data_IF_726305937843
#
_entry.id   IF_726305937843
#
_cell.length_a   1.000
_cell.length_b   1.000
_cell.length_c   1.000
_cell.angle_alpha   90.00
_cell.angle_beta   90.00
_cell.angle_gamma   90.00
#
_symmetry.space_group_name_H-M   'P 1'
#
loop_
_entity.id
_entity.type
_entity.pdbx_description
1 polymer ?
#
# COMPACT_ATOMS: atom_id res chain seq x y z
N UNK A 1 4.10 14.97 -37.25
CA UNK A 1 4.82 13.91 -36.34
C UNK A 1 4.60 14.32 -34.78
N UNK A 2 4.36 15.58 -34.61
CA UNK A 2 3.98 15.80 -32.85
C UNK A 2 2.94 15.19 -32.32
N UNK A 3 1.98 14.74 -33.43
CA UNK A 3 0.62 14.57 -32.56
C UNK A 3 1.11 13.51 -32.28
N UNK A 4 1.31 11.91 -32.63
CA UNK A 4 1.61 11.02 -31.97
C UNK A 4 2.53 10.99 -30.88
N UNK A 5 3.44 12.15 -30.86
CA UNK A 5 4.32 11.84 -29.29
C UNK A 5 3.51 12.28 -28.41
N UNK A 6 1.98 13.28 -28.42
CA UNK A 6 1.23 13.65 -27.53
C UNK A 6 0.28 12.49 -27.09
N UNK A 7 -0.22 11.99 -27.81
CA UNK A 7 -1.30 10.54 -27.72
C UNK A 7 -0.27 9.72 -27.04
N UNK A 8 1.21 9.47 -27.13
CA UNK A 8 1.63 8.47 -26.74
C UNK A 8 1.69 8.63 -24.87
N UNK A 9 2.12 9.92 -24.56
CA UNK A 9 2.33 11.23 -23.43
C UNK A 9 1.23 10.62 -22.42
N UNK A 10 -0.19 11.44 -22.98
CA UNK A 10 -1.82 10.74 -22.77
C UNK A 10 -1.86 9.59 -22.16
N UNK A 11 -1.23 8.39 -23.30
CA UNK A 11 -1.79 7.16 -22.82
C UNK A 11 -0.89 6.44 -21.37
N UNK A 12 0.64 7.26 -21.20
CA UNK A 12 1.59 6.61 -20.38
C UNK A 12 0.68 7.15 -18.93
N UNK A 13 0.26 8.27 -18.83
CA UNK A 13 -0.72 9.41 -17.70
C UNK A 13 -1.93 8.54 -17.34
N UNK A 14 -2.23 7.91 -18.38
CA UNK A 14 -3.71 6.95 -18.29
C UNK A 14 -3.44 6.04 -17.46
N UNK A 15 -2.53 5.26 -17.51
CA UNK A 15 -1.71 4.15 -17.18
C UNK A 15 -1.43 4.22 -14.91
N UNK A 16 -1.33 5.74 -14.77
CA UNK A 16 -0.59 5.74 -13.64
C UNK A 16 -2.10 5.65 -12.51
N UNK A 17 -2.88 4.57 -12.23
CA UNK A 17 -3.64 4.06 -11.44
C UNK A 17 -3.14 4.93 -9.96
N UNK A 18 -4.17 6.07 -9.54
CA UNK A 18 -3.64 6.18 -8.19
C UNK A 18 -3.98 4.96 -6.71
N UNK A 19 -3.25 3.74 -6.88
CA UNK A 19 -3.86 2.67 -5.75
C UNK A 19 -3.17 3.29 -4.57
N UNK A 20 -3.93 3.29 -3.70
CA UNK A 20 -3.36 3.48 -2.79
C UNK A 20 -2.72 2.19 -1.48
N UNK A 21 -1.19 2.47 -1.97
CA UNK A 21 -0.21 1.09 -1.52
C UNK A 21 0.20 1.45 -0.42
N UNK A 22 1.60 0.76 -0.12
CA UNK A 22 2.15 0.59 1.02
C UNK A 22 2.63 2.50 1.87
N UNK A 23 1.84 2.36 2.94
CA UNK A 23 2.20 4.21 3.69
C UNK A 23 3.13 3.67 5.13
N UNK A 24 3.86 4.77 5.64
CA UNK A 24 4.09 5.13 6.85
C UNK A 24 2.92 5.75 7.88
N UNK A 25 2.53 4.73 8.67
CA UNK A 25 1.22 4.92 9.59
C UNK A 25 1.57 5.79 10.95
N UNK A 26 2.99 5.06 11.26
CA UNK A 26 3.61 6.00 12.31
C UNK A 26 5.37 6.34 12.16
N UNK A 27 5.75 6.87 12.28
CA UNK A 27 7.52 7.51 11.91
C UNK A 27 7.56 7.70 13.75
N UNK A 28 8.73 6.83 13.52
CA UNK A 28 9.59 7.35 14.77
C UNK A 28 10.69 7.50 14.67
N UNK A 29 11.94 7.77 15.93
CA UNK A 29 13.58 8.23 15.64
C UNK A 29 14.11 7.18 15.52
N UNK A 30 13.91 5.78 15.64
CA UNK A 30 14.46 4.61 15.85
C UNK A 30 13.42 3.77 14.98
N UNK A 31 12.30 3.84 14.40
CA UNK A 31 11.65 3.24 13.19
C UNK A 31 10.55 3.68 13.04
N UNK A 32 9.34 2.92 13.00
CA UNK A 32 7.61 3.03 13.03
C UNK A 32 6.82 2.03 12.44
N UNK A 33 5.81 2.47 11.94
CA UNK A 33 5.00 1.33 11.29
C UNK A 33 4.91 1.42 10.15
N UNK A 34 4.70 0.90 9.27
CA UNK A 34 4.43 0.70 7.36
C UNK A 34 2.79 -0.14 7.46
N UNK A 35 2.29 0.06 6.56
CA UNK A 35 0.69 -0.72 6.76
C UNK A 35 0.66 -0.42 5.02
N UNK A 36 0.15 -1.55 4.38
CA UNK A 36 -0.25 -1.79 3.04
C UNK A 36 -1.67 -3.04 3.04
N UNK A 37 -2.15 -2.11 1.41
CA UNK A 37 -3.27 -3.49 1.74
C UNK A 37 -3.09 -4.72 0.67
N UNK A 38 -4.39 -5.80 1.34
CA UNK A 38 -3.93 -6.81 0.88
C UNK A 38 -4.70 -7.77 0.68
N UNK A 39 -5.22 -8.58 -0.66
CA UNK A 39 -6.52 -9.26 -1.29
C UNK A 39 -6.17 -10.42 -0.02
N UNK A 40 -7.36 -10.81 0.55
CA UNK A 40 -7.47 -11.91 1.55
C UNK A 40 -7.20 -13.32 1.39
N UNK A 41 -7.80 -13.38 -0.07
CA UNK A 41 -7.38 -14.94 -0.66
C UNK A 41 -6.11 -15.02 -1.16
N UNK A 42 -5.33 -14.03 -1.38
CA UNK A 42 -3.64 -14.09 -1.18
C UNK A 42 -2.88 -13.96 -0.30
N UNK A 43 -3.52 -13.77 0.65
CA UNK A 43 -2.89 -12.91 2.16
C UNK A 43 -2.02 -12.52 2.15
N UNK A 44 -1.85 -11.60 3.28
CA UNK A 44 -0.25 -10.29 3.19
C UNK A 44 1.05 -10.82 2.67
N UNK A 45 1.66 -11.50 2.90
CA UNK A 45 2.78 -12.35 2.37
C UNK A 45 3.09 -12.14 0.97
N UNK A 46 1.75 -12.29 -0.27
CA UNK A 46 2.34 -12.06 -1.40
C UNK A 46 1.75 -11.08 -1.95
N UNK A 47 0.96 -9.97 -1.17
CA UNK A 47 0.85 -8.74 -1.71
C UNK A 47 2.07 -8.11 -2.43
N UNK A 48 1.79 -7.58 -3.44
CA UNK A 48 2.92 -6.59 -4.46
C UNK A 48 3.37 -5.77 -3.54
N UNK A 49 2.15 -5.05 -3.08
CA UNK A 49 2.35 -4.09 -1.84
C UNK A 49 3.55 -4.06 -0.22
N UNK A 50 3.71 -5.62 -0.27
CA UNK A 50 4.83 -5.82 0.53
C UNK A 50 6.28 -5.34 0.29
N UNK A 51 6.70 -5.18 -1.32
CA UNK A 51 8.15 -4.69 -1.51
C UNK A 51 8.36 -3.22 -1.12
N UNK A 52 6.71 -2.51 -1.61
CA UNK A 52 6.99 -1.59 -1.14
C UNK A 52 6.82 -1.22 0.38
N UNK A 53 6.42 -1.67 1.11
CA UNK A 53 6.54 -1.40 2.68
C UNK A 53 8.04 -1.34 3.11
N UNK A 54 8.65 -2.71 2.56
CA UNK A 54 10.26 -3.01 2.81
C UNK A 54 10.66 -1.72 2.72
N UNK A 55 10.62 -1.42 1.40
CA UNK A 55 11.73 -0.23 0.68
C UNK A 55 11.68 1.02 1.55
N UNK A 56 10.22 1.39 1.90
CA UNK A 56 10.46 2.38 3.11
C UNK A 56 10.73 2.73 4.28
N UNK A 57 10.75 1.22 4.87
CA UNK A 57 11.13 1.12 6.02
C UNK A 57 12.72 0.64 6.07
N UNK A 58 13.31 0.64 4.81
CA UNK A 58 14.91 0.62 4.66
C UNK A 58 15.39 2.29 3.95
N UNK A 59 14.40 2.65 3.66
CA UNK A 59 14.62 4.58 3.65
C UNK A 59 14.62 5.53 4.67
N UNK A 60 13.50 4.86 5.70
CA UNK A 60 13.38 5.73 6.78
C UNK A 60 14.62 5.30 7.43
N UNK A 61 15.56 4.11 7.36
CA UNK A 61 16.19 3.63 8.46
C UNK A 61 17.58 4.32 8.03
N UNK A 62 17.96 4.47 6.72
CA UNK A 62 19.34 4.56 5.71
C UNK A 62 20.30 2.94 5.78
N UNK A 63 19.43 1.90 6.27
CA UNK A 63 20.13 1.12 7.37
C UNK A 63 19.51 -0.25 7.36
N UNK A 64 20.21 -1.07 7.76
CA UNK A 64 19.81 -2.38 8.34
C UNK A 64 18.69 -2.26 9.24
N UNK A 65 17.49 -2.62 9.09
CA UNK A 65 16.39 -2.68 10.42
C UNK A 65 16.03 -4.31 10.87
N UNK A 66 15.09 -4.19 11.73
CA UNK A 66 14.43 -5.25 12.59
C UNK A 66 13.09 -5.36 12.80
N UNK A 67 12.16 -6.26 12.03
CA UNK A 67 11.15 -6.34 12.02
C UNK A 67 10.55 -6.61 13.70
N UNK A 68 9.75 -6.18 14.89
CA UNK A 68 9.57 -6.00 16.09
C UNK A 68 8.33 -7.09 16.02
N UNK A 69 6.93 -6.66 15.01
CA UNK A 69 5.75 -6.96 15.16
C UNK A 69 5.20 -7.24 13.70
N UNK A 70 4.36 -7.96 13.15
CA UNK A 70 3.29 -7.63 12.41
C UNK A 70 1.84 -8.23 12.39
N UNK A 71 1.03 -7.97 11.72
CA UNK A 71 -0.13 -8.29 12.04
C UNK A 71 -0.90 -7.59 11.35
N UNK A 72 -2.40 -8.08 11.08
CA UNK A 72 -3.62 -7.35 10.51
C UNK A 72 -3.59 -5.80 11.39
N UNK A 73 -4.55 -4.91 10.46
CA UNK A 73 -4.48 -4.05 11.36
C UNK A 73 -6.02 -4.05 11.39
N UNK A 74 -6.59 -2.52 11.71
CA UNK A 74 -7.82 -2.14 11.80
C UNK A 74 -8.05 -1.96 10.45
N UNK A 75 -8.69 -2.44 9.40
CA UNK A 75 -8.89 -1.92 8.21
C UNK A 75 -9.77 -1.37 7.71
N UNK A 76 -10.07 -0.24 7.23
CA UNK A 76 -11.13 0.86 7.06
C UNK A 76 -12.10 -0.30 5.93
N UNK A 77 -13.44 -0.52 6.54
CA UNK A 77 -14.15 -0.91 6.15
C UNK A 77 -14.81 0.29 5.09
N UNK A 78 -14.86 0.16 3.46
CA UNK A 78 -15.53 1.03 2.98
C UNK A 78 -17.20 0.66 2.37
N UNK A 79 -18.45 1.28 2.76
CA UNK A 79 -19.07 0.78 1.89
C UNK A 79 -19.54 1.41 0.75
N UNK A 80 -19.26 0.41 -0.17
CA UNK A 80 -19.04 1.21 -1.87
C UNK A 80 -20.60 0.60 -2.11
N UNK A 81 -21.49 1.73 -2.65
CA UNK A 81 -22.79 1.34 -3.30
C UNK A 81 -22.73 1.46 -4.58
N UNK A 82 -22.12 0.60 -5.39
CA UNK A 82 -22.05 0.34 -7.25
C UNK A 82 -23.32 0.77 -7.65
N UNK A 83 -24.22 0.71 -6.83
CA UNK A 83 -26.15 1.10 -7.60
C UNK A 83 -26.80 0.77 -6.54
N UNK A 84 -27.87 1.77 -6.68
CA UNK A 84 -28.82 1.71 -6.00
C UNK A 84 -29.68 0.49 -5.19
N UNK A 85 -29.37 0.13 -4.60
CA UNK A 85 -29.92 -1.52 -4.05
C UNK A 85 -28.76 -2.33 -3.79
N UNK A 86 -27.69 -2.49 -4.04
CA UNK A 86 -26.36 -2.91 -4.03
C UNK A 86 -25.10 -2.67 -2.59
N UNK A 87 -25.82 -3.04 -1.85
CA UNK A 87 -24.62 -2.84 -0.79
C UNK A 87 -23.34 -3.85 -0.57
N UNK A 88 -22.49 -3.67 -1.45
CA UNK A 88 -21.05 -4.62 -1.16
C UNK A 88 -20.14 -4.19 -0.19
N UNK A 89 -20.33 -4.43 0.94
CA UNK A 89 -19.35 -4.21 1.67
C UNK A 89 -17.97 -5.36 1.52
N UNK A 90 -16.49 -3.96 0.58
CA UNK A 90 -15.69 -4.38 0.56
C UNK A 90 -14.84 -4.08 1.53
N UNK A 91 -14.43 -4.95 2.44
CA UNK A 91 -13.32 -5.29 3.47
C UNK A 91 -11.96 -4.88 2.60
N UNK A 92 -11.70 -3.73 2.96
CA UNK A 92 -10.21 -3.55 3.10
C UNK A 92 -9.12 -3.92 4.05
N UNK A 93 -8.63 -5.17 3.76
CA UNK A 93 -7.99 -5.61 4.92
C UNK A 93 -6.49 -5.31 4.47
N UNK A 94 -5.84 -4.76 6.01
CA UNK A 94 -4.70 -4.10 5.61
C UNK A 94 -3.18 -4.73 6.61
N UNK A 95 -2.27 -4.95 6.32
CA UNK A 95 -1.52 -5.46 7.03
C UNK A 95 -0.10 -4.83 7.39
N UNK A 96 -0.21 -4.45 9.19
CA UNK A 96 0.90 -3.69 9.27
C UNK A 96 2.25 -4.35 9.79
N UNK A 97 3.47 -3.71 9.79
CA UNK A 97 4.52 -3.92 10.19
C UNK A 97 5.42 -2.99 11.22
N UNK A 98 5.32 -3.70 12.41
CA UNK A 98 6.20 -2.53 13.33
C UNK A 98 8.18 -3.04 13.27
N UNK A 99 8.69 -1.80 12.72
CA UNK A 99 9.92 -2.16 12.92
C UNK A 99 11.07 -1.09 13.34
N UNK A 100 12.17 -1.69 13.74
CA UNK A 100 13.17 -0.56 14.41
C UNK A 100 14.64 -0.64 13.66
N UNK A 101 15.00 0.72 13.15
CA UNK A 101 16.09 0.79 12.63
C UNK A 101 17.47 0.25 13.70
N UNK A 102 18.46 -0.11 13.09
CA UNK A 102 19.54 -0.70 13.93
C UNK A 102 20.61 0.37 13.88
#
# INVERSE_FOLDING_TARGET
>A
MKIWSSLAVLFLIALAGCGEGAKLLQEREDGGVVAYPFISEQGPMLSSFRTGALALMKEKCGGPYTIVQEGETKGRSRIVSPMAGAEEVVQEHRWGIQFQCK
#
